data_IF_156687245148
#
_entry.id   IF_156687245148
#
_cell.length_a   1.000
_cell.length_b   1.000
_cell.length_c   1.000
_cell.angle_alpha   90.00
_cell.angle_beta   90.00
_cell.angle_gamma   90.00
#
_symmetry.space_group_name_H-M   'P 1'
#
loop_
_entity.id
_entity.type
_entity.pdbx_description
1 polymer ?
#
# COMPACT_ATOMS: atom_id res chain seq x y z
N UNK A 1 13.07 5.79 23.33
CA UNK A 1 12.77 5.68 24.92
C UNK A 1 14.03 5.85 25.14
N UNK A 2 14.99 7.04 26.41
CA UNK A 2 16.24 7.00 26.33
C UNK A 2 16.35 7.02 27.94
N UNK A 3 17.30 6.54 28.66
CA UNK A 3 17.57 6.53 30.41
C UNK A 3 17.42 8.20 30.69
N UNK A 4 16.21 8.64 31.64
CA UNK A 4 16.33 10.48 32.09
C UNK A 4 17.49 10.51 33.21
N UNK A 5 18.26 11.40 32.13
CA UNK A 5 19.44 11.93 32.65
C UNK A 5 19.44 13.39 32.76
N UNK A 6 19.40 14.92 33.66
CA UNK A 6 19.00 15.87 33.47
C UNK A 6 17.96 16.15 33.30
N UNK A 7 17.62 17.58 32.50
CA UNK A 7 16.21 17.87 31.93
C UNK A 7 15.99 17.71 30.60
N UNK A 8 14.92 17.62 30.39
CA UNK A 8 13.98 16.87 29.06
C UNK A 8 14.72 17.41 27.99
N UNK A 9 15.83 16.80 27.05
CA UNK A 9 16.40 17.28 25.51
C UNK A 9 14.74 17.36 24.58
N UNK A 10 14.82 18.46 24.36
CA UNK A 10 13.88 18.39 23.76
C UNK A 10 13.96 18.27 22.09
N UNK A 11 14.53 17.19 21.19
CA UNK A 11 14.60 17.28 20.29
C UNK A 11 13.58 17.42 18.94
N UNK A 12 14.04 18.54 18.00
CA UNK A 12 13.41 19.24 17.32
C UNK A 12 13.39 18.52 16.47
N UNK A 13 12.25 17.26 16.27
CA UNK A 13 11.95 16.48 15.11
C UNK A 13 11.91 17.67 13.60
N UNK A 14 12.56 17.38 12.72
CA UNK A 14 12.19 17.90 11.18
C UNK A 14 10.62 17.48 10.69
N UNK A 15 10.14 18.59 10.65
CA UNK A 15 8.91 18.66 10.33
C UNK A 15 8.64 18.32 8.78
N UNK A 16 9.24 17.28 7.94
CA UNK A 16 9.16 17.02 6.95
C UNK A 16 7.53 15.75 6.80
N UNK A 17 6.42 17.00 6.64
CA UNK A 17 5.01 16.77 6.34
C UNK A 17 4.51 16.10 5.30
N UNK A 18 4.28 14.64 5.29
CA UNK A 18 3.84 14.41 4.26
C UNK A 18 2.36 14.58 3.94
N UNK A 19 2.01 15.41 3.08
CA UNK A 19 0.64 15.88 2.62
C UNK A 19 0.21 14.63 1.47
N UNK A 20 -1.17 14.44 1.62
CA UNK A 20 -1.68 13.32 0.76
C UNK A 20 -3.14 14.15 0.00
N UNK A 21 -3.06 14.58 -1.08
CA UNK A 21 -4.11 15.12 -1.58
C UNK A 21 -5.21 14.32 -1.67
N UNK A 22 -6.38 14.53 -1.20
CA UNK A 22 -7.82 13.84 -1.07
C UNK A 22 -8.00 13.82 -3.07
N UNK A 23 -8.56 12.67 -3.67
CA UNK A 23 -8.99 12.20 -4.54
C UNK A 23 -10.60 11.87 -4.94
N UNK A 24 -11.43 11.93 -5.84
CA UNK A 24 -12.51 11.91 -5.30
C UNK A 24 -13.21 10.46 -6.73
N UNK A 25 -13.78 10.04 -5.88
CA UNK A 25 -14.04 8.19 -6.71
C UNK A 25 -15.50 8.40 -7.05
N UNK A 26 -16.16 7.88 -8.51
CA UNK A 26 -17.53 7.39 -8.37
C UNK A 26 -17.92 5.98 -9.28
N UNK A 27 -18.79 5.92 -9.06
CA UNK A 27 -19.67 5.21 -9.76
C UNK A 27 -20.98 5.53 -10.12
N UNK A 28 -21.16 4.85 -11.37
CA UNK A 28 -22.77 5.41 -11.32
C UNK A 28 -23.68 4.44 -12.38
N UNK A 29 -24.81 4.29 -12.00
CA UNK A 29 -25.24 3.32 -13.38
C UNK A 29 -26.97 3.83 -13.53
N UNK A 30 -27.68 3.77 -14.80
CA UNK A 30 -28.93 4.32 -15.30
C UNK A 30 -29.67 3.23 -14.80
N UNK A 31 -30.74 3.60 -15.08
CA UNK A 31 -32.09 2.24 -15.43
C UNK A 31 -33.49 3.01 -16.02
N UNK A 32 -33.29 2.74 -17.16
CA UNK A 32 -34.81 3.10 -17.50
C UNK A 32 -36.15 3.10 -16.34
N UNK A 33 -36.72 3.85 -16.86
CA UNK A 33 -37.95 3.81 -16.18
C UNK A 33 -39.08 2.73 -16.35
N UNK A 34 -39.37 2.46 -17.57
CA UNK A 34 -40.04 1.69 -18.13
C UNK A 34 -39.47 0.28 -17.74
N UNK A 35 -37.97 0.57 -17.37
CA UNK A 35 -37.45 -0.92 -17.20
C UNK A 35 -38.36 -1.55 -15.84
N UNK A 36 -38.23 -0.33 -14.90
CA UNK A 36 -38.81 -0.82 -13.61
C UNK A 36 -40.27 -1.14 -13.39
N UNK A 37 -41.02 0.03 -14.21
CA UNK A 37 -42.72 -0.20 -14.49
C UNK A 37 -43.00 -1.84 -14.84
N UNK A 38 -42.27 -2.48 -16.41
CA UNK A 38 -42.57 -2.99 -16.55
C UNK A 38 -41.49 -4.79 -16.21
N UNK A 39 -41.65 -4.68 -14.82
CA UNK A 39 -40.50 -5.89 -13.62
C UNK A 39 -39.50 -5.99 -14.40
N UNK A 40 -38.54 -5.73 -15.52
CA UNK A 40 -37.28 -5.83 -16.41
C UNK A 40 -36.21 -6.06 -15.57
N UNK A 41 -36.15 -5.41 -14.02
CA UNK A 41 -35.62 -4.72 -12.90
C UNK A 41 -33.95 -6.12 -13.08
N UNK A 42 -34.57 -7.52 -13.17
CA UNK A 42 -33.50 -8.52 -13.40
C UNK A 42 -31.85 -8.19 -14.14
N UNK A 43 -32.12 -7.71 -15.28
CA UNK A 43 -30.71 -7.01 -16.13
C UNK A 43 -29.92 -6.17 -15.65
N UNK A 44 -30.59 -5.38 -14.38
CA UNK A 44 -29.98 -4.41 -13.73
C UNK A 44 -28.86 -4.82 -12.94
N UNK A 45 -29.17 -6.14 -11.91
CA UNK A 45 -28.75 -6.47 -10.31
C UNK A 45 -27.29 -6.83 -11.10
N UNK A 46 -26.99 -7.50 -11.69
CA UNK A 46 -25.32 -7.64 -12.06
C UNK A 46 -24.28 -6.43 -12.18
N UNK A 47 -25.02 -5.34 -12.91
CA UNK A 47 -24.73 -3.69 -13.09
C UNK A 47 -24.63 -3.03 -11.31
N UNK A 48 -25.44 -3.03 -10.35
CA UNK A 48 -25.55 -2.77 -9.27
C UNK A 48 -24.31 -3.70 -8.60
N UNK A 49 -24.15 -5.00 -8.49
CA UNK A 49 -23.46 -5.28 -7.77
C UNK A 49 -22.09 -5.18 -8.00
N UNK A 50 -21.16 -5.48 -9.78
CA UNK A 50 -20.45 -4.94 -10.39
C UNK A 50 -20.09 -3.31 -9.19
N UNK A 51 -20.95 -2.49 -9.40
CA UNK A 51 -20.87 -0.90 -9.06
C UNK A 51 -20.46 -1.36 -7.44
N UNK A 52 -21.02 -2.27 -6.33
CA UNK A 52 -20.49 -2.55 -5.05
C UNK A 52 -19.44 -3.04 -4.84
N UNK A 53 -18.97 -4.35 -6.16
CA UNK A 53 -17.68 -4.93 -5.97
C UNK A 53 -16.34 -3.83 -6.36
N UNK A 54 -16.87 -3.13 -7.18
CA UNK A 54 -15.55 -1.88 -7.48
C UNK A 54 -15.41 -0.99 -6.43
N UNK A 55 -16.62 -0.65 -5.67
CA UNK A 55 -16.34 0.31 -4.85
C UNK A 55 -15.52 -0.36 -3.30
N UNK A 56 -15.95 -1.80 -2.94
CA UNK A 56 -15.41 -2.18 -2.42
C UNK A 56 -13.70 -2.52 -2.70
N UNK A 57 -13.60 -2.70 -3.96
CA UNK A 57 -12.12 -3.16 -4.02
C UNK A 57 -11.28 -1.94 -4.47
N UNK A 58 -11.79 -0.66 -4.28
CA UNK A 58 -11.14 0.50 -4.56
C UNK A 58 -10.05 0.89 -3.24
N UNK A 59 -9.93 0.56 -2.05
CA UNK A 59 -9.07 0.48 -1.29
C UNK A 59 -7.72 0.02 -1.99
N UNK A 60 -8.06 -1.65 -1.94
CA UNK A 60 -6.79 -2.57 -2.05
C UNK A 60 -6.37 -1.96 -3.27
N UNK A 61 -6.71 -1.62 -4.31
CA UNK A 61 -6.44 -1.31 -5.82
C UNK A 61 -5.37 -0.17 -5.84
N UNK A 62 -5.98 0.80 -4.50
CA UNK A 62 -5.34 1.90 -4.35
C UNK A 62 -4.01 1.64 -3.74
N UNK A 63 -4.14 0.80 -2.87
CA UNK A 63 -2.88 0.82 -1.77
C UNK A 63 -1.85 -0.19 -2.56
N UNK A 64 -2.12 -1.06 -2.84
CA UNK A 64 -1.12 -2.22 -3.61
C UNK A 64 -0.80 -1.27 -4.68
N UNK A 65 -1.31 -1.16 -5.88
CA UNK A 65 -0.69 -0.31 -6.70
C UNK A 65 0.18 1.00 -6.56
N UNK A 66 0.13 1.41 -5.48
CA UNK A 66 1.25 2.18 -5.01
C UNK A 66 2.79 1.68 -5.19
N UNK A 67 2.66 0.50 -4.94
CA UNK A 67 4.28 -0.23 -4.87
C UNK A 67 4.85 -0.59 -6.06
N UNK A 68 4.55 -0.40 -7.50
CA UNK A 68 4.54 -0.17 -8.62
C UNK A 68 5.33 1.09 -8.79
N UNK A 69 4.40 2.17 -8.56
CA UNK A 69 5.29 3.96 -8.69
C UNK A 69 6.06 4.20 -7.75
N UNK A 70 6.22 3.47 -6.65
CA UNK A 70 7.27 3.73 -5.41
C UNK A 70 8.88 4.43 -6.19
N UNK A 71 9.05 4.15 -7.24
CA UNK A 71 10.61 4.55 -8.04
C UNK A 71 10.40 5.62 -8.72
N UNK A 72 8.97 6.29 -8.57
CA UNK A 72 8.46 7.77 -9.33
C UNK A 72 8.00 8.17 -8.93
N UNK A 73 7.42 7.91 -7.54
CA UNK A 73 6.74 9.14 -6.53
C UNK A 73 7.96 8.99 -5.69
N UNK A 74 8.03 11.01 -5.27
CA UNK A 74 8.46 11.30 -4.10
C UNK A 74 8.00 10.84 -2.69
N UNK A 75 8.69 10.61 -1.63
CA UNK A 75 8.76 10.79 -0.38
C UNK A 75 9.08 11.96 0.27
N UNK A 76 8.48 11.97 1.57
CA UNK A 76 8.32 12.90 2.85
C UNK A 76 10.24 13.61 2.40
N UNK A 77 11.05 13.00 2.30
CA UNK A 77 12.82 13.36 2.19
C UNK A 77 13.01 13.64 1.16
N UNK A 78 12.27 14.00 -0.52
CA UNK A 78 12.85 14.11 -1.14
C UNK A 78 13.22 12.99 -2.63
N UNK A 79 13.71 11.98 -1.88
CA UNK A 79 13.68 10.77 -2.92
C UNK A 79 12.35 10.05 -3.15
N UNK A 80 12.85 8.90 -3.74
CA UNK A 80 11.73 8.00 -4.25
C UNK A 80 11.30 7.43 -3.52
N UNK A 81 9.88 7.08 -3.11
CA UNK A 81 10.07 5.95 -2.03
C UNK A 81 10.35 4.79 -1.70
N UNK A 82 10.81 4.14 -3.19
CA UNK A 82 12.16 3.04 -3.45
C UNK A 82 13.22 3.92 -4.13
N UNK A 83 13.90 3.87 -3.54
CA UNK A 83 15.11 4.55 -3.67
C UNK A 83 16.50 4.13 -2.98
N UNK A 84 18.03 4.21 -3.49
CA UNK A 84 19.38 3.60 -2.69
C UNK A 84 19.87 4.92 -1.75
N UNK A 85 19.10 6.34 -2.17
CA UNK A 85 19.58 7.16 -1.57
C UNK A 85 18.87 8.52 -0.55
N UNK A 86 18.35 7.79 0.11
CA UNK A 86 17.58 8.17 1.58
C UNK A 86 18.23 9.05 2.69
N UNK A 87 18.05 9.89 2.89
CA UNK A 87 19.21 10.88 3.49
C UNK A 87 19.12 10.31 5.15
N UNK A 88 20.31 10.02 5.73
CA UNK A 88 19.69 9.80 7.35
C UNK A 88 21.39 10.51 7.85
N UNK A 89 20.54 11.25 8.71
CA UNK A 89 21.84 12.15 9.51
C UNK A 89 22.35 11.84 10.65
N UNK A 90 23.25 12.42 11.09
CA UNK A 90 23.94 11.90 12.44
C UNK A 90 23.11 12.97 13.76
N UNK A 91 22.31 13.77 13.51
CA UNK A 91 22.03 14.50 14.58
C UNK A 91 20.25 14.46 14.24
N UNK A 92 19.29 13.91 14.94
CA UNK A 92 18.17 13.88 15.21
C UNK A 92 17.56 15.13 14.20
N UNK A 93 18.08 16.42 14.50
CA UNK A 93 17.76 17.74 13.98
C UNK A 93 17.90 17.73 12.73
N UNK A 94 17.94 16.87 11.83
CA UNK A 94 18.69 16.64 10.22
C UNK A 94 19.77 17.09 9.56
N UNK A 95 20.73 17.87 10.87
CA UNK A 95 21.75 18.00 10.57
C UNK A 95 22.91 17.08 10.93
N UNK A 96 24.47 17.22 10.31
CA UNK A 96 25.86 17.11 10.46
C UNK A 96 26.06 15.84 9.48
N UNK A 97 26.98 14.79 9.60
CA UNK A 97 26.78 13.77 8.17
C UNK A 97 25.95 13.11 7.70
N UNK A 98 25.72 13.25 6.83
CA UNK A 98 24.54 12.40 5.83
C UNK A 98 25.31 10.68 5.42
N UNK A 99 24.74 9.64 5.93
CA UNK A 99 25.19 8.30 5.62
C UNK A 99 23.49 8.18 5.01
N UNK A 100 24.09 7.88 3.57
CA UNK A 100 22.85 7.40 2.78
C UNK A 100 22.06 6.07 3.15
N UNK A 101 20.55 5.65 3.12
CA UNK A 101 19.93 4.30 3.05
C UNK A 101 19.45 3.82 1.92
N UNK A 102 19.29 2.78 1.83
CA UNK A 102 18.60 1.96 0.54
C UNK A 102 17.50 1.29 0.87
N UNK A 103 16.50 1.03 0.30
CA UNK A 103 15.45 0.34 0.71
C UNK A 103 14.79 -0.14 -0.55
N UNK A 104 15.63 -0.72 -1.28
CA UNK A 104 16.16 -1.00 -2.37
C UNK A 104 17.13 -2.21 -2.97
N UNK A 105 16.51 -3.30 -3.34
CA UNK A 105 17.56 -4.58 -4.13
C UNK A 105 17.73 -4.70 -5.31
N UNK A 106 18.23 -4.01 -6.57
CA UNK A 106 18.52 -4.53 -8.03
C UNK A 106 19.30 -5.43 -7.97
N UNK A 107 18.96 -6.81 -8.66
CA UNK A 107 19.49 -7.41 -9.14
C UNK A 107 19.65 -7.73 -10.95
N UNK A 108 20.41 -9.00 -11.53
CA UNK A 108 20.56 -8.74 -12.58
C UNK A 108 19.90 -9.37 -13.55
N UNK A 109 18.50 -10.43 -12.82
CA UNK A 109 18.02 -10.64 -13.63
C UNK A 109 16.61 -10.15 -14.31
N UNK A 110 16.55 -9.92 -15.61
CA UNK A 110 15.03 -8.73 -15.66
C UNK A 110 14.18 -9.86 -15.75
N UNK A 111 14.06 -11.34 -15.87
CA UNK A 111 13.28 -12.34 -16.16
C UNK A 111 12.02 -12.42 -14.33
N UNK A 112 12.76 -11.87 -13.70
CA UNK A 112 12.11 -11.87 -12.05
C UNK A 112 11.21 -10.81 -11.80
N UNK A 113 10.25 -11.43 -11.59
CA UNK A 113 8.60 -10.06 -11.53
C UNK A 113 9.38 -9.38 -9.92
N UNK A 114 9.23 -8.20 -9.70
CA UNK A 114 9.59 -7.31 -8.35
C UNK A 114 8.60 -7.79 -7.18
N UNK A 115 9.19 -7.91 -5.99
CA UNK A 115 8.37 -8.31 -5.13
C UNK A 115 8.88 -7.43 -3.72
N UNK A 116 8.12 -7.52 -2.45
CA UNK A 116 8.19 -6.41 -1.28
C UNK A 116 8.11 -6.94 -0.18
N UNK A 117 9.02 -6.55 0.82
CA UNK A 117 9.25 -7.25 2.35
C UNK A 117 8.61 -5.64 2.93
N UNK A 118 7.59 -6.07 3.67
CA UNK A 118 7.25 -4.45 4.56
C UNK A 118 6.77 -5.26 6.26
N UNK A 119 7.14 -4.53 7.29
CA UNK A 119 7.30 -4.29 8.81
C UNK A 119 5.83 -3.49 8.78
N UNK A 120 4.20 -4.47 8.82
CA UNK A 120 3.12 -4.45 8.97
C UNK A 120 2.99 -4.03 10.72
N UNK A 121 3.88 -4.22 11.40
CA UNK A 121 3.26 -4.02 12.65
C UNK A 121 3.09 -2.73 13.42
N UNK A 122 4.09 -1.31 12.81
CA UNK A 122 3.95 -0.45 13.26
C UNK A 122 2.61 0.32 12.91
N UNK A 123 2.62 1.29 13.80
CA UNK A 123 1.45 2.60 13.82
C UNK A 123 1.40 3.28 12.35
N UNK A 124 2.60 3.75 12.44
CA UNK A 124 2.44 4.42 10.86
C UNK A 124 3.31 3.16 9.93
N UNK A 125 2.23 2.95 9.03
CA UNK A 125 2.91 2.16 7.85
C UNK A 125 3.39 3.00 6.83
N UNK A 126 4.04 1.73 5.28
CA UNK A 126 5.05 2.93 5.01
C UNK A 126 3.66 3.05 3.59
N UNK A 127 2.43 2.12 3.71
CA UNK A 127 1.51 2.76 2.56
C UNK A 127 0.22 2.95 3.75
N UNK A 128 -0.08 4.38 3.02
CA UNK A 128 -1.17 4.85 4.19
C UNK A 128 -2.76 5.27 3.04
N UNK A 129 -3.99 4.87 3.62
CA UNK A 129 -5.49 4.71 3.61
C UNK A 129 -5.97 5.82 3.88
N UNK A 130 -6.13 6.76 3.58
CA UNK A 130 -7.12 7.89 4.24
C UNK A 130 -8.28 7.92 3.59
N UNK A 131 -9.51 7.72 4.15
CA UNK A 131 -10.95 7.46 3.92
C UNK A 131 -11.16 9.40 4.42
N UNK A 132 -11.41 10.50 3.54
CA UNK A 132 -12.30 11.22 4.05
C UNK A 132 -13.83 11.64 3.80
N UNK A 133 -14.44 10.77 3.09
CA UNK A 133 -15.80 10.24 3.07
C UNK A 133 -15.81 8.92 2.94
N UNK A 134 -16.68 8.34 3.94
CA UNK A 134 -17.17 7.06 3.74
C UNK A 134 -17.83 6.68 2.43
N UNK A 135 -17.75 5.09 1.79
CA UNK A 135 -18.47 5.15 0.47
C UNK A 135 -20.47 5.59 1.08
N UNK A 136 -20.40 6.32 -0.19
CA UNK A 136 -21.94 7.25 0.02
C UNK A 136 -22.93 6.54 -0.89
N UNK A 137 -23.71 5.95 -0.99
CA UNK A 137 -24.78 5.15 -2.12
C UNK A 137 -25.85 6.64 -2.28
N UNK A 138 -25.91 7.07 -3.10
CA UNK A 138 -27.36 7.97 -3.79
C UNK A 138 -28.13 7.30 -4.85
N UNK A 139 -29.40 7.55 -4.44
CA UNK A 139 -30.44 7.31 -5.67
C UNK A 139 -31.20 8.81 -5.99
N UNK A 140 -31.58 8.65 -7.47
CA UNK A 140 -32.35 9.67 -7.93
C UNK A 140 -33.39 9.23 -8.86
N UNK A 141 -34.31 8.70 -7.94
CA UNK A 141 -35.61 8.35 -8.91
C UNK A 141 -37.09 9.07 -8.68
N UNK A 142 -36.81 10.28 -8.00
CA UNK A 142 -37.80 11.48 -8.14
C UNK A 142 -37.96 11.97 -9.41
N UNK A 143 -38.95 12.11 -9.63
CA UNK A 143 -39.10 13.18 -10.95
C UNK A 143 -39.16 14.62 -10.34
N UNK A 144 -39.40 15.22 -9.51
CA UNK A 144 -39.16 16.23 -8.55
C UNK A 144 -38.05 17.07 -8.24
N UNK A 145 -36.80 15.75 -8.12
CA UNK A 145 -35.62 16.33 -7.57
C UNK A 145 -34.44 16.03 -8.55
N UNK A 146 -35.08 15.17 -9.90
CA UNK A 146 -33.82 14.51 -10.68
C UNK A 146 -34.21 15.08 -12.01
N UNK A 147 -33.64 16.34 -12.28
CA UNK A 147 -33.58 16.43 -13.97
C UNK A 147 -33.38 14.92 -14.83
N UNK A 148 -32.67 14.22 -14.97
CA UNK A 148 -32.40 12.48 -15.61
C UNK A 148 -33.90 12.53 -15.72
N UNK A 149 -34.87 12.00 -14.20
CA UNK A 149 -35.80 11.70 -14.43
C UNK A 149 -36.93 12.37 -15.30
N UNK A 150 -37.14 13.66 -15.33
CA UNK A 150 -37.91 14.66 -15.42
C UNK A 150 -38.00 14.73 -16.95
N UNK A 151 -36.42 15.14 -17.88
CA UNK A 151 -36.07 15.05 -18.67
C UNK A 151 -36.17 13.76 -19.81
N UNK A 152 -35.37 12.77 -19.00
CA UNK A 152 -35.14 11.55 -20.13
C UNK A 152 -35.83 10.54 -19.49
N UNK A 153 -36.43 10.30 -18.18
CA UNK A 153 -37.33 9.22 -18.35
C UNK A 153 -35.92 8.12 -17.29
N UNK A 154 -34.84 8.55 -16.77
CA UNK A 154 -33.99 7.55 -16.30
C UNK A 154 -33.74 7.74 -14.94
N UNK A 155 -33.69 6.63 -13.95
CA UNK A 155 -33.55 6.59 -12.79
C UNK A 155 -32.01 6.69 -12.36
N UNK A 156 -30.91 7.03 -12.05
CA UNK A 156 -30.04 7.12 -11.26
C UNK A 156 -29.53 6.45 -10.05
N UNK A 157 -28.03 5.48 -10.15
CA UNK A 157 -27.60 5.26 -8.77
C UNK A 157 -26.41 4.99 -9.34
N UNK A 158 -26.43 6.01 -7.68
CA UNK A 158 -24.40 6.77 -7.92
C UNK A 158 -23.80 5.84 -6.50
N UNK A 159 -22.76 5.67 -6.33
CA UNK A 159 -21.69 5.42 -5.20
C UNK A 159 -20.80 6.63 -5.58
N UNK A 160 -20.30 7.08 -4.47
CA UNK A 160 -19.30 8.59 -4.29
C UNK A 160 -18.39 8.00 -2.89
N UNK A 161 -17.18 8.37 -3.24
CA UNK A 161 -16.17 8.15 -1.95
C UNK A 161 -15.03 9.28 -2.46
N UNK A 162 -14.67 9.79 -1.02
CA UNK A 162 -13.56 10.76 -0.84
C UNK A 162 -12.68 9.92 -0.03
N UNK A 163 -11.17 9.91 -1.01
CA UNK A 163 -9.81 9.14 -0.41
C UNK A 163 -8.64 9.34 -1.05
N UNK A 164 -7.50 9.20 -0.41
CA UNK A 164 -6.35 8.89 -1.16
C UNK A 164 -5.61 7.70 -0.55
N UNK A 165 -4.68 6.85 -1.29
CA UNK A 165 -3.85 6.04 -0.76
C UNK A 165 -2.35 6.99 -1.11
N UNK A 166 -1.33 6.96 -0.73
CA UNK A 166 -0.31 7.43 -0.60
C UNK A 166 0.95 6.41 0.15
N UNK A 167 2.56 7.03 0.10
CA UNK A 167 3.26 6.79 0.72
C UNK A 167 3.58 7.11 1.98
N UNK A 168 4.45 6.21 3.07
CA UNK A 168 4.30 6.39 4.41
C UNK A 168 5.79 6.50 4.55
N UNK A 169 6.19 5.81 6.01
CA UNK A 169 7.64 5.68 5.97
C UNK A 169 8.57 4.93 5.37
N UNK A 170 9.68 4.93 4.87
CA UNK A 170 10.12 4.42 3.46
C UNK A 170 11.00 3.48 4.29
N UNK A 171 11.19 3.48 5.37
CA UNK A 171 12.41 2.64 6.11
C UNK A 171 11.39 1.11 5.87
N UNK A 172 9.93 1.04 6.32
CA UNK A 172 8.95 -0.02 6.79
C UNK A 172 8.93 -0.53 5.70
N UNK A 173 9.42 -0.73 4.52
CA UNK A 173 9.47 -1.34 2.90
C UNK A 173 10.61 -1.60 2.03
N UNK A 174 11.06 -2.46 1.68
CA UNK A 174 11.67 -2.73 1.17
C UNK A 174 11.21 -3.64 -0.62
N UNK A 175 12.04 -2.86 -1.10
CA UNK A 175 11.77 -3.93 -3.02
C UNK A 175 12.87 -4.49 -3.20
N UNK A 176 12.58 -5.63 -3.94
CA UNK A 176 13.85 -6.31 -4.69
C UNK A 176 12.97 -6.40 -6.42
N UNK A 177 13.94 -6.04 -6.89
CA UNK A 177 13.98 -5.77 -8.69
C UNK A 177 14.79 -6.64 -8.72
N UNK A 178 14.36 -7.63 -10.04
CA UNK A 178 15.80 -8.69 -10.61
C UNK A 178 16.47 -9.16 -9.75
N UNK A 179 15.86 -9.72 -8.78
CA UNK A 179 16.94 -10.24 -7.74
C UNK A 179 15.22 -11.26 -7.46
N UNK A 180 16.06 -13.00 -7.78
CA UNK A 180 15.43 -14.41 -7.51
C UNK A 180 14.39 -14.04 -6.06
N UNK A 181 13.33 -14.47 -5.74
CA UNK A 181 12.56 -14.82 -4.72
C UNK A 181 13.18 -15.68 -4.37
N UNK A 182 14.39 -16.13 -3.30
CA UNK A 182 14.73 -16.82 -2.53
C UNK A 182 15.25 -17.01 -1.47
N UNK A 183 15.42 -18.05 0.04
CA UNK A 183 16.05 -17.60 1.00
C UNK A 183 17.11 -16.68 1.52
N UNK A 184 18.20 -16.95 0.70
CA UNK A 184 19.09 -15.96 0.97
C UNK A 184 19.07 -14.57 0.96
N UNK A 185 18.07 -14.11 -0.34
CA UNK A 185 18.01 -12.79 -0.70
C UNK A 185 17.13 -12.43 0.12
N UNK A 186 16.01 -13.27 0.83
CA UNK A 186 14.68 -12.87 1.68
C UNK A 186 15.54 -12.06 3.14
N UNK A 187 16.39 -13.55 3.47
CA UNK A 187 17.07 -13.01 4.64
C UNK A 187 18.18 -11.89 4.79
N UNK A 188 18.45 -11.47 3.40
CA UNK A 188 19.77 -10.12 3.18
C UNK A 188 17.99 -8.97 3.53
N UNK A 189 17.28 -9.09 2.43
CA UNK A 189 16.74 -8.02 3.24
C UNK A 189 15.84 -7.83 4.51
N UNK A 190 15.62 -8.63 4.84
CA UNK A 190 14.89 -9.11 6.48
C UNK A 190 16.47 -7.95 7.52
N UNK A 191 17.28 -8.71 7.00
CA UNK A 191 18.31 -8.14 7.84
C UNK A 191 18.85 -6.68 7.82
N UNK A 192 19.12 -6.50 6.33
CA UNK A 192 19.63 -4.75 6.04
C UNK A 192 18.03 -3.83 6.69
N UNK A 193 16.75 -4.18 6.55
CA UNK A 193 15.58 -3.75 7.24
C UNK A 193 15.57 -3.28 8.99
N UNK A 194 15.72 -4.36 9.26
CA UNK A 194 16.49 -4.63 10.57
C UNK A 194 17.57 -3.71 11.48
N UNK A 195 18.42 -3.44 10.52
CA UNK A 195 19.76 -2.45 10.81
C UNK A 195 19.35 -1.15 10.10
N UNK A 196 18.41 -0.59 9.58
CA UNK A 196 18.21 0.67 9.49
C UNK A 196 18.02 1.75 11.04
N UNK A 197 18.75 2.68 10.94
CA UNK A 197 18.76 3.82 11.74
C UNK A 197 17.99 4.75 11.15
N UNK A 198 17.00 5.76 12.52
CA UNK A 198 16.92 7.02 12.63
C UNK A 198 17.78 8.14 12.15
N UNK A 199 17.26 9.24 11.65
CA UNK A 199 18.50 10.43 11.97
C UNK A 199 18.58 10.61 14.08
N UNK A 200 19.99 10.75 14.23
CA UNK A 200 20.42 10.92 15.55
C UNK A 200 20.58 9.27 15.81
N UNK A 201 21.16 8.63 14.95
CA UNK A 201 21.43 7.02 15.38
C UNK A 201 20.76 5.92 16.12
N UNK A 202 19.33 6.29 16.41
CA UNK A 202 19.08 5.25 17.11
C UNK A 202 18.36 4.35 16.09
N UNK A 203 18.64 3.05 16.59
CA UNK A 203 18.10 1.92 15.83
C UNK A 203 16.59 1.73 16.06
N UNK A 204 15.57 1.89 14.84
CA UNK A 204 14.17 1.67 14.60
C UNK A 204 13.89 0.53 15.09
N UNK A 205 14.34 -0.66 15.46
CA UNK A 205 13.80 -1.95 15.59
C UNK A 205 12.78 -2.29 14.87
N UNK A 206 13.13 -1.99 13.13
CA UNK A 206 12.17 -2.68 11.90
C UNK A 206 12.20 -4.07 12.51
N UNK A 207 10.72 -4.80 12.10
CA UNK A 207 10.25 -6.08 12.28
C UNK A 207 9.69 -6.42 10.86
N UNK A 208 10.36 -6.83 10.34
CA UNK A 208 9.92 -7.14 8.54
C UNK A 208 8.78 -8.73 8.88
N UNK A 209 7.44 -8.36 8.80
CA UNK A 209 6.26 -9.18 8.72
C UNK A 209 5.57 -9.55 7.98
N UNK A 210 5.33 -8.68 6.69
CA UNK A 210 4.66 -9.79 5.60
C UNK A 210 5.84 -9.51 4.31
N UNK A 211 5.16 -10.04 3.37
CA UNK A 211 6.18 -10.25 1.95
C UNK A 211 5.04 -10.18 1.21
N UNK A 212 5.32 -9.45 0.29
CA UNK A 212 3.90 -9.20 -1.03
C UNK A 212 4.80 -9.34 -2.05
N UNK A 213 4.23 -10.36 -3.11
CA UNK A 213 4.31 -10.81 -4.50
C UNK A 213 3.51 -10.87 -5.46
N UNK A 214 3.70 -10.67 -6.91
CA UNK A 214 2.85 -10.90 -7.70
C UNK A 214 2.08 -12.10 -7.65
N UNK A 215 1.32 -12.68 -8.65
CA UNK A 215 1.00 -14.30 -9.19
C UNK A 215 2.10 -15.06 -8.78
N UNK A 216 2.85 -15.03 -9.84
CA UNK A 216 3.70 -15.35 -10.76
C UNK A 216 4.41 -15.80 -9.83
N UNK A 217 4.79 -15.57 -8.53
CA UNK A 217 5.64 -15.99 -7.43
C UNK A 217 4.79 -16.21 -6.02
N UNK A 218 3.64 -16.49 -6.34
CA UNK A 218 3.07 -16.94 -5.04
C UNK A 218 3.53 -18.28 -4.76
N UNK A 219 3.70 -19.88 -5.93
CA UNK A 219 4.11 -21.00 -5.66
C UNK A 219 5.53 -21.05 -4.96
N UNK A 220 6.53 -20.19 -5.38
CA UNK A 220 7.99 -20.34 -4.57
C UNK A 220 7.78 -19.30 -3.30
N UNK A 221 6.63 -18.50 -3.31
CA UNK A 221 6.74 -17.65 -1.93
C UNK A 221 6.30 -18.58 -0.59
N UNK A 222 5.18 -19.76 -1.33
CA UNK A 222 4.20 -20.43 -0.63
C UNK A 222 5.21 -21.75 0.22
N UNK A 223 6.21 -22.20 -1.30
CA UNK A 223 7.18 -22.94 -0.60
C UNK A 223 8.24 -22.77 -0.05
N UNK A 224 8.42 -21.13 0.20
CA UNK A 224 9.31 -20.43 1.38
C UNK A 224 9.17 -20.61 2.77
N UNK A 225 7.57 -20.22 2.66
CA UNK A 225 6.92 -19.47 4.13
C UNK A 225 6.08 -20.76 4.77
N UNK A 226 5.48 -21.27 3.98
CA UNK A 226 4.67 -21.94 4.71
C UNK A 226 4.86 -23.34 4.27
N UNK A 227 5.46 -23.89 3.70
CA UNK A 227 5.99 -25.68 3.36
C UNK A 227 6.79 -26.02 4.67
N UNK A 228 6.37 -26.80 5.37
CA UNK A 228 6.74 -27.70 6.33
C UNK A 228 8.40 -28.93 6.03
N UNK A 229 8.64 -28.47 4.87
CA UNK A 229 10.33 -29.18 4.39
C UNK A 229 10.44 -28.51 3.08
N UNK A 230 11.91 -28.53 3.14
CA UNK A 230 12.30 -27.47 1.85
C UNK A 230 13.43 -28.54 1.34
N UNK A 231 13.66 -29.36 0.18
CA UNK A 231 15.13 -30.14 -0.10
C UNK A 231 15.19 -31.57 1.11
N UNK A 232 13.96 -32.09 1.68
CA UNK A 232 13.82 -33.07 2.13
C UNK A 232 14.43 -32.49 3.93
N UNK A 233 14.61 -31.13 4.08
CA UNK A 233 15.16 -30.60 5.78
C UNK A 233 14.21 -29.86 5.90
N UNK A 234 13.44 -29.72 7.22
CA UNK A 234 12.96 -29.04 7.84
C UNK A 234 13.11 -27.37 7.52
N UNK A 235 11.38 -26.65 7.07
CA UNK A 235 11.73 -25.04 6.35
C UNK A 235 11.67 -24.18 7.83
N UNK A 236 13.30 -23.98 7.85
CA UNK A 236 13.42 -23.13 9.40
C UNK A 236 12.60 -21.37 9.13
N UNK A 237 11.91 -21.77 7.72
CA UNK A 237 11.73 -19.59 7.24
C UNK A 237 9.78 -20.07 7.52
N UNK A 238 9.47 -21.03 7.73
CA UNK A 238 7.97 -21.13 7.30
C UNK A 238 7.33 -19.95 9.05
N UNK A 239 6.49 -19.65 8.13
CA UNK A 239 6.20 -18.35 9.45
C UNK A 239 6.74 -17.18 9.59
N UNK A 240 7.62 -17.26 9.18
CA UNK A 240 8.45 -15.90 9.29
C UNK A 240 7.95 -15.10 9.16
N UNK A 241 7.26 -14.75 7.76
CA UNK A 241 6.81 -13.18 7.50
C UNK A 241 5.30 -14.19 6.88
N UNK A 242 3.95 -12.72 6.74
CA UNK A 242 2.98 -13.35 6.35
C UNK A 242 2.59 -13.34 4.98
N UNK A 243 2.37 -13.93 4.18
CA UNK A 243 1.99 -14.01 2.10
C UNK A 243 1.24 -13.30 2.07
N UNK A 244 1.02 -12.10 0.92
CA UNK A 244 0.10 -11.63 0.50
C UNK A 244 0.55 -11.52 -0.78
N UNK A 245 -0.62 -12.16 -1.72
CA UNK A 245 -0.23 -12.04 -3.15
C UNK A 245 -1.43 -11.01 -3.69
N UNK A 246 -0.69 -10.55 -5.17
CA UNK A 246 -1.53 -9.12 -5.09
C UNK A 246 -1.36 -8.86 -6.63
N UNK A 247 -2.27 -8.82 -7.26
CA UNK A 247 -3.33 -8.64 -8.48
C UNK A 247 -2.46 -7.65 -9.29
N UNK A 248 -2.28 -6.29 -8.44
CA UNK A 248 -2.42 -4.92 -8.37
C UNK A 248 -0.50 -4.95 -9.19
N UNK A 249 0.46 -5.98 -8.59
CA UNK A 249 1.84 -5.87 -8.77
C UNK A 249 1.92 -6.41 -10.34
#
# INVERSE_FOLDING_TARGET
>A
MREWVGQRQVEKLSKEAMSLTNKKFEATVAVERTDIEDDQVGMYRPMMAAMGESAAALPDTLVWGLLKKGKTTECYDGQYFFDTDHPVFEKADGTGQNTPAANITTGTDNNVPTWYVIDDTRTVKPLVFQTRTELEFETKFDPSKSDKVFMEDVYVYGARRRCVAGFGLWQLAHMAEKTALNRANLQKIITTMRRLKSNGGYALNIKPSLLVVPPELEDAARELLEAEKINGTTNTFKGRLKLHVSVHL
#
